data_IF_353441952426
#
_entry.id   IF_353441952426
#
_cell.length_a   1.000
_cell.length_b   1.000
_cell.length_c   1.000
_cell.angle_alpha   90.00
_cell.angle_beta   90.00
_cell.angle_gamma   90.00
#
_symmetry.space_group_name_H-M   'P 1'
#
loop_
_entity.id
_entity.type
_entity.pdbx_description
1 polymer ?
#
# COMPACT_ATOMS: atom_id res chain seq x y z
N UNK A 1 -30.34 16.22 -17.68
CA UNK A 1 -31.02 14.32 -16.92
C UNK A 1 -30.79 14.72 -15.53
N UNK A 2 -31.82 15.30 -14.31
CA UNK A 2 -31.53 15.72 -13.11
C UNK A 2 -31.55 14.16 -12.69
N UNK A 3 -30.48 13.86 -11.69
CA UNK A 3 -30.36 12.85 -10.66
C UNK A 3 -31.53 12.48 -9.79
N UNK A 4 -32.50 11.66 -9.44
CA UNK A 4 -33.57 11.64 -8.26
C UNK A 4 -32.61 10.85 -7.61
N UNK A 5 -32.47 11.49 -6.16
CA UNK A 5 -32.53 11.37 -4.88
C UNK A 5 -33.15 10.18 -4.17
N UNK A 6 -33.00 8.93 -4.06
CA UNK A 6 -33.66 7.87 -3.40
C UNK A 6 -33.80 7.93 -2.26
N UNK A 7 -35.44 8.10 -1.87
CA UNK A 7 -36.03 8.63 -0.87
C UNK A 7 -35.34 7.49 0.37
N UNK A 8 -34.71 7.37 1.05
CA UNK A 8 -34.53 5.87 2.24
C UNK A 8 -36.28 5.73 2.68
N UNK A 9 -36.76 4.74 2.93
CA UNK A 9 -38.00 4.31 3.65
C UNK A 9 -37.40 4.79 5.41
N UNK A 10 -38.70 5.51 5.98
CA UNK A 10 -38.44 5.95 7.18
C UNK A 10 -37.98 3.87 8.19
N UNK A 11 -37.48 4.03 9.01
CA UNK A 11 -36.99 2.89 9.61
C UNK A 11 -38.38 3.33 10.80
N UNK A 12 -39.24 2.07 10.58
CA UNK A 12 -39.84 1.90 11.80
C UNK A 12 -39.52 1.01 13.37
N UNK A 13 -39.68 2.12 13.95
CA UNK A 13 -38.38 1.34 15.28
C UNK A 13 -39.45 -0.09 15.73
N UNK A 14 -38.35 -0.81 15.82
CA UNK A 14 -38.56 -2.38 16.03
C UNK A 14 -38.12 -2.56 17.64
N UNK A 15 -38.97 -2.73 18.90
CA UNK A 15 -39.00 -2.75 19.85
C UNK A 15 -38.34 -4.35 19.76
N UNK A 16 -37.02 -4.48 20.22
CA UNK A 16 -36.05 -5.63 20.56
C UNK A 16 -36.18 -5.78 21.82
N UNK A 17 -37.18 -6.72 22.79
CA UNK A 17 -37.39 -6.86 23.70
C UNK A 17 -36.37 -8.24 24.03
N UNK A 18 -34.94 -8.32 24.78
CA UNK A 18 -34.44 -9.11 25.58
C UNK A 18 -33.85 -8.81 26.76
N UNK A 19 -34.07 -10.39 27.72
CA UNK A 19 -33.48 -9.93 29.35
C UNK A 19 -32.29 -9.06 29.74
N UNK A 20 -32.29 -7.86 30.04
CA UNK A 20 -31.72 -7.20 30.80
C UNK A 20 -31.84 -5.96 30.51
N UNK A 21 -32.82 -5.17 31.43
CA UNK A 21 -32.94 -3.62 31.22
C UNK A 21 -32.39 -2.78 31.18
N UNK A 22 -31.65 -2.53 29.94
CA UNK A 22 -30.90 -0.84 29.40
C UNK A 22 -31.75 -0.68 28.26
N UNK A 23 -32.72 -0.08 27.90
CA UNK A 23 -33.43 0.40 26.87
C UNK A 23 -32.26 1.99 26.69
N UNK A 24 -31.99 1.20 25.11
CA UNK A 24 -31.24 2.15 24.83
C UNK A 24 -31.76 2.87 23.69
N UNK A 25 -32.66 3.77 24.27
CA UNK A 25 -33.10 5.08 22.86
C UNK A 25 -32.23 5.59 22.46
N UNK A 26 -31.99 5.22 20.69
CA UNK A 26 -30.84 6.09 20.42
C UNK A 26 -31.64 7.01 19.10
N UNK A 27 -31.77 8.02 19.68
CA UNK A 27 -31.99 9.11 18.89
C UNK A 27 -30.50 9.96 18.17
N UNK A 28 -30.65 9.54 17.24
CA UNK A 28 -29.92 9.52 16.19
C UNK A 28 -30.11 11.07 15.39
N UNK A 29 -29.58 12.61 16.62
CA UNK A 29 -29.84 13.66 15.98
C UNK A 29 -28.41 13.96 15.45
N UNK A 30 -28.52 14.31 14.33
CA UNK A 30 -27.11 14.88 14.16
C UNK A 30 -25.75 15.58 14.36
N UNK A 31 -25.25 16.07 13.60
CA UNK A 31 -23.99 16.76 14.61
C UNK A 31 -23.83 17.11 15.79
N UNK A 32 -22.73 16.84 16.64
CA UNK A 32 -23.07 16.92 18.38
C UNK A 32 -23.22 15.03 18.96
N UNK A 33 -24.23 14.48 18.51
CA UNK A 33 -24.50 13.15 19.06
C UNK A 33 -23.26 12.07 19.19
N UNK A 34 -23.14 11.60 20.26
CA UNK A 34 -22.62 10.27 20.58
C UNK A 34 -22.86 9.25 19.53
N UNK A 35 -22.75 8.80 18.24
CA UNK A 35 -23.17 7.88 17.36
C UNK A 35 -21.80 6.91 17.79
N UNK A 36 -22.65 5.51 18.15
CA UNK A 36 -21.56 4.73 18.87
C UNK A 36 -21.23 4.24 17.42
N UNK A 37 -19.46 3.49 17.06
CA UNK A 37 -19.12 2.90 15.69
C UNK A 37 -19.50 1.64 15.56
N UNK A 38 -20.22 1.98 14.23
CA UNK A 38 -20.63 0.53 13.55
C UNK A 38 -19.87 -0.72 13.93
N UNK A 39 -20.46 -1.84 13.96
CA UNK A 39 -19.19 -2.92 14.63
C UNK A 39 -19.03 -2.84 15.57
N UNK A 40 -18.51 -1.85 16.46
CA UNK A 40 -17.92 -2.33 17.75
C UNK A 40 -18.25 -3.03 18.59
N UNK A 41 -19.85 -3.36 19.13
CA UNK A 41 -19.92 -4.37 19.95
C UNK A 41 -19.90 -5.75 19.31
N UNK A 42 -19.36 -5.71 17.83
CA UNK A 42 -18.90 -7.21 17.03
C UNK A 42 -17.52 -7.25 17.34
N UNK A 43 -16.69 -6.17 17.29
CA UNK A 43 -15.60 -6.53 17.79
C UNK A 43 -14.61 -6.70 18.66
N UNK A 44 -15.63 -6.19 19.68
CA UNK A 44 -15.72 -6.42 21.40
C UNK A 44 -15.78 -7.69 21.73
N UNK A 45 -16.58 -8.71 20.76
CA UNK A 45 -16.97 -9.94 21.18
C UNK A 45 -16.04 -10.93 20.78
N UNK A 46 -14.96 -10.50 20.19
CA UNK A 46 -13.92 -11.32 19.25
C UNK A 46 -14.75 -11.93 17.69
N UNK A 47 -15.59 -11.05 17.45
CA UNK A 47 -16.31 -11.71 16.63
C UNK A 47 -16.07 -10.89 14.96
N UNK A 48 -14.89 -10.02 15.44
CA UNK A 48 -13.99 -9.39 14.00
C UNK A 48 -13.33 -10.59 13.20
N UNK A 49 -13.36 -10.20 11.98
CA UNK A 49 -12.57 -10.78 10.93
C UNK A 49 -11.68 -9.99 10.08
N UNK A 50 -10.38 -10.73 10.01
CA UNK A 50 -9.27 -10.17 9.47
C UNK A 50 -9.25 -11.03 8.48
N UNK A 51 -7.59 -9.96 7.36
CA UNK A 51 -7.53 -11.12 6.48
C UNK A 51 -7.22 -12.44 6.63
N UNK A 52 -6.47 -12.70 7.94
CA UNK A 52 -5.80 -14.05 8.48
C UNK A 52 -6.81 -14.88 8.89
N UNK A 53 -8.05 -14.14 8.81
CA UNK A 53 -8.99 -15.55 9.63
C UNK A 53 -10.00 -15.88 8.34
N UNK A 54 -9.62 -15.16 6.92
CA UNK A 54 -10.19 -15.45 5.51
C UNK A 54 -9.39 -16.86 4.95
N UNK A 55 -10.20 -17.44 4.58
CA UNK A 55 -10.11 -19.07 4.40
C UNK A 55 -10.96 -19.43 3.19
N UNK A 56 -10.44 -19.68 1.62
CA UNK A 56 -11.07 -20.39 0.70
C UNK A 56 -10.29 -21.52 0.18
N UNK A 57 -11.97 -22.03 -0.73
CA UNK A 57 -11.21 -23.43 -1.33
C UNK A 57 -10.53 -23.21 -1.98
N UNK A 58 -8.98 -24.00 -2.26
CA UNK A 58 -8.25 -23.54 -3.01
C UNK A 58 -7.16 -22.71 -2.88
N UNK A 59 -7.07 -22.28 -1.69
CA UNK A 59 -6.86 -21.03 -1.54
C UNK A 59 -4.92 -21.07 -1.63
N UNK A 60 -3.92 -20.60 -1.77
CA UNK A 60 -3.04 -20.62 -1.85
C UNK A 60 -2.12 -19.43 -1.19
N UNK A 61 -0.85 -19.80 -0.53
CA UNK A 61 -0.28 -19.20 0.28
C UNK A 61 0.80 -18.28 -0.55
N UNK A 62 1.40 -17.13 -0.26
CA UNK A 62 2.57 -16.30 -1.22
C UNK A 62 3.25 -15.55 -0.50
N UNK A 63 5.11 -15.76 -0.91
CA UNK A 63 5.59 -15.55 0.09
C UNK A 63 6.52 -14.29 -0.91
N UNK A 64 7.32 -13.47 -0.46
CA UNK A 64 8.20 -12.69 -1.37
C UNK A 64 9.96 -12.46 -0.86
N UNK A 65 10.67 -12.94 -1.68
CA UNK A 65 12.05 -12.57 -1.76
C UNK A 65 12.17 -11.37 -1.71
N UNK A 66 12.69 -10.42 -1.15
CA UNK A 66 12.87 -9.07 -0.65
C UNK A 66 14.34 -8.72 -0.79
N UNK A 67 14.84 -7.48 -1.44
CA UNK A 67 16.12 -7.14 -1.37
C UNK A 67 16.77 -6.83 0.07
N UNK A 68 17.86 -7.59 0.15
CA UNK A 68 18.47 -7.05 1.28
C UNK A 68 19.20 -5.65 1.37
N UNK A 69 19.39 -5.14 -0.03
CA UNK A 69 20.35 -3.96 -0.18
C UNK A 69 19.00 -3.09 -0.57
N UNK A 70 19.52 -2.04 0.17
CA UNK A 70 19.27 -0.26 0.13
C UNK A 70 19.39 0.12 -1.55
N UNK A 71 20.17 -0.05 -1.98
CA UNK A 71 20.16 -0.01 -3.69
C UNK A 71 21.30 -0.93 -4.50
N UNK A 72 20.90 -1.78 -5.25
CA UNK A 72 21.47 -2.39 -6.02
C UNK A 72 20.60 -3.17 -7.33
N UNK A 73 21.51 -2.88 -8.06
CA UNK A 73 21.60 -4.05 -9.45
C UNK A 73 21.02 -5.27 -9.21
N UNK A 74 19.99 -6.08 -9.67
CA UNK A 74 19.61 -7.55 -9.94
C UNK A 74 20.35 -7.84 -11.21
N UNK A 75 21.23 -8.61 -11.36
CA UNK A 75 22.27 -9.10 -12.26
C UNK A 75 21.19 -10.46 -13.28
N UNK A 76 20.87 -11.53 -12.23
CA UNK A 76 20.28 -12.60 -12.42
C UNK A 76 19.70 -13.01 -11.06
N UNK A 77 18.57 -13.67 -11.85
CA UNK A 77 17.36 -14.43 -10.94
C UNK A 77 16.76 -16.09 -11.42
N UNK A 78 17.81 -16.65 -9.99
CA UNK A 78 17.87 -18.39 -10.57
C UNK A 78 16.40 -18.73 -9.98
N UNK A 79 15.23 -19.20 -10.25
CA UNK A 79 14.37 -19.61 -9.23
C UNK A 79 13.89 -21.30 -10.49
N UNK A 80 15.18 -22.24 -10.88
CA UNK A 80 14.88 -23.29 -11.23
C UNK A 80 14.33 -24.48 -10.13
N UNK A 81 14.95 -24.14 -9.04
CA UNK A 81 14.95 -25.38 -7.84
C UNK A 81 13.86 -25.18 -7.01
N UNK A 82 13.21 -23.56 -6.76
CA UNK A 82 12.39 -23.11 -5.98
C UNK A 82 10.85 -24.02 -6.88
N UNK A 83 10.70 -23.44 -8.35
CA UNK A 83 9.83 -23.84 -9.24
C UNK A 83 9.82 -25.63 -9.48
N UNK A 84 10.42 -26.19 -8.67
CA UNK A 84 10.79 -27.48 -8.63
C UNK A 84 10.25 -28.28 -7.52
N UNK A 85 10.27 -27.44 -6.77
CA UNK A 85 9.78 -27.71 -5.40
C UNK A 85 7.99 -28.66 -4.90
N UNK A 86 8.12 -29.25 -4.55
CA UNK A 86 6.58 -29.99 -4.16
C UNK A 86 5.78 -28.80 -3.60
N UNK A 87 4.30 -28.98 -4.09
CA UNK A 87 3.44 -28.13 -3.00
C UNK A 87 3.71 -26.23 -3.80
N UNK A 88 4.95 -25.94 -4.67
CA UNK A 88 4.63 -24.25 -5.48
C UNK A 88 3.91 -24.46 -6.89
N UNK A 89 3.03 -23.80 -6.72
CA UNK A 89 2.22 -23.41 -7.47
C UNK A 89 2.74 -23.02 -8.62
N UNK A 90 3.11 -21.71 -8.26
CA UNK A 90 3.57 -20.62 -8.87
C UNK A 90 5.11 -19.91 -8.19
N UNK A 91 5.54 -19.47 -9.50
CA UNK A 91 7.02 -18.76 -9.18
C UNK A 91 7.61 -17.28 -10.15
N UNK A 92 6.86 -16.26 -9.43
CA UNK A 92 7.02 -14.60 -10.54
C UNK A 92 8.09 -13.67 -10.23
N UNK A 93 8.83 -13.73 -11.14
CA UNK A 93 10.03 -12.44 -11.03
C UNK A 93 8.84 -11.34 -11.26
N UNK A 94 9.98 -10.28 -11.38
CA UNK A 94 9.30 -8.56 -12.40
C UNK A 94 9.37 -8.82 -14.08
N UNK A 95 10.24 -9.75 -14.60
CA UNK A 95 9.77 -9.62 -15.87
C UNK A 95 8.60 -10.52 -16.29
N UNK A 96 8.32 -11.72 -15.55
CA UNK A 96 6.83 -12.69 -15.64
C UNK A 96 5.62 -11.72 -15.67
N UNK A 97 5.63 -10.77 -14.32
CA UNK A 97 4.54 -9.80 -14.44
C UNK A 97 4.70 -8.21 -15.13
N UNK A 98 5.36 -8.40 -15.79
CA UNK A 98 5.95 -6.80 -16.93
C UNK A 98 4.71 -7.01 -17.81
N UNK A 99 4.19 -7.98 -18.26
CA UNK A 99 3.46 -8.31 -19.44
C UNK A 99 1.82 -8.00 -18.63
N UNK A 100 2.29 -8.60 -17.56
CA UNK A 100 0.58 -9.02 -17.40
C UNK A 100 -0.50 -7.68 -16.25
N UNK A 101 0.44 -6.79 -15.41
CA UNK A 101 0.46 -5.89 -15.09
C UNK A 101 0.88 -3.74 -15.24
N UNK A 102 0.33 -3.26 -15.51
CA UNK A 102 1.07 -1.64 -15.38
C UNK A 102 1.89 -1.50 -14.31
N UNK A 103 2.75 -0.63 -14.03
CA UNK A 103 3.75 0.09 -12.82
C UNK A 103 2.87 0.82 -12.13
N UNK A 104 3.06 0.58 -11.11
CA UNK A 104 2.17 1.64 -10.01
C UNK A 104 2.58 3.32 -10.06
N UNK A 105 1.93 4.15 -10.06
CA UNK A 105 2.62 5.56 -10.10
C UNK A 105 1.58 6.19 -9.20
N UNK A 106 1.78 7.19 -8.13
CA UNK A 106 1.69 7.56 -7.19
C UNK A 106 0.33 8.34 -7.47
N UNK A 107 -0.36 7.97 -6.27
CA UNK A 107 -2.05 8.73 -6.26
C UNK A 107 -1.94 10.40 -5.92
N UNK A 108 -0.89 10.93 -5.85
CA UNK A 108 -0.68 12.07 -5.46
C UNK A 108 -0.45 12.68 -7.07
N UNK A 109 -0.05 12.22 -8.22
CA UNK A 109 0.30 12.81 -9.78
C UNK A 109 -0.97 13.74 -10.04
N UNK A 110 -1.63 14.01 -9.36
CA UNK A 110 -3.02 15.36 -9.56
C UNK A 110 -2.86 16.56 -8.94
N UNK A 111 -1.15 16.67 -8.03
CA UNK A 111 -0.41 17.89 -8.12
C UNK A 111 0.40 18.71 -9.29
N UNK A 112 0.14 19.62 -9.55
CA UNK A 112 0.65 20.07 -10.79
C UNK A 112 2.55 20.34 -10.55
N UNK A 113 3.11 19.36 -11.57
CA UNK A 113 4.31 19.54 -11.47
C UNK A 113 5.24 18.41 -10.73
N UNK A 114 4.05 17.43 -10.07
CA UNK A 114 4.73 16.43 -9.72
C UNK A 114 5.19 15.32 -10.43
N UNK A 115 5.99 14.27 -10.01
CA UNK A 115 7.16 13.83 -11.00
C UNK A 115 6.66 12.24 -9.95
N UNK A 116 5.88 11.39 -10.42
CA UNK A 116 6.17 9.75 -9.95
C UNK A 116 6.85 8.77 -10.66
N UNK A 117 7.65 8.05 -9.85
CA UNK A 117 8.67 6.69 -10.56
C UNK A 117 7.52 6.07 -10.69
N UNK A 118 7.71 5.17 -11.78
CA UNK A 118 7.10 3.90 -11.70
C UNK A 118 7.08 2.86 -11.32
N UNK A 119 6.41 2.22 -10.34
CA UNK A 119 7.28 1.06 -9.25
C UNK A 119 6.37 -0.27 -9.65
N UNK A 120 6.96 -0.90 -10.06
CA UNK A 120 6.52 -2.24 -10.67
C UNK A 120 6.11 -3.47 -8.88
N UNK A 121 5.31 -4.37 -9.20
CA UNK A 121 4.92 -5.09 -7.86
C UNK A 121 6.48 -5.92 -7.55
N UNK A 122 7.42 -5.98 -8.70
CA UNK A 122 8.56 -6.83 -8.22
C UNK A 122 9.40 -6.42 -9.28
N UNK A 123 10.62 -5.92 -8.05
CA UNK A 123 11.85 -5.27 -8.83
C UNK A 123 12.23 -5.80 -10.06
N UNK A 124 12.43 -5.07 -11.52
CA UNK A 124 12.53 -5.57 -12.68
C UNK A 124 14.43 -5.91 -12.70
N UNK A 125 15.08 -4.50 -12.93
CA UNK A 125 16.47 -4.87 -12.83
C UNK A 125 17.40 -4.24 -11.75
N UNK A 126 16.60 -3.73 -10.62
CA UNK A 126 17.02 -2.73 -9.47
C UNK A 126 16.14 -2.27 -8.81
N UNK A 127 17.11 -2.91 -7.59
CA UNK A 127 16.20 -2.70 -6.06
C UNK A 127 16.73 -1.23 -5.79
N UNK A 128 15.27 -0.51 -5.44
CA UNK A 128 15.79 0.65 -4.90
C UNK A 128 15.46 1.49 -3.44
N UNK A 129 15.15 0.25 -2.71
CA UNK A 129 15.07 0.51 -1.32
C UNK A 129 15.56 -1.29 -0.74
N UNK A 130 15.41 -1.09 0.49
CA UNK A 130 15.67 -2.50 1.54
C UNK A 130 14.24 -2.90 2.02
N UNK A 131 13.97 -4.17 1.47
CA UNK A 131 12.98 -4.68 1.12
C UNK A 131 11.56 -4.67 0.01
N UNK A 132 12.06 -3.95 -0.85
CA UNK A 132 11.64 -4.17 -2.59
C UNK A 132 11.40 -5.81 -2.74
N UNK A 133 10.38 -6.44 -3.17
CA UNK A 133 9.88 -7.26 -3.68
C UNK A 133 10.60 -7.56 -4.87
N UNK A 134 11.25 -8.93 -5.04
CA UNK A 134 11.85 -9.56 -6.54
C UNK A 134 11.19 -10.53 -6.92
N UNK A 135 10.62 -11.39 -6.25
CA UNK A 135 10.13 -12.93 -6.68
C UNK A 135 9.11 -13.06 -5.67
N UNK A 136 7.96 -13.35 -6.56
CA UNK A 136 7.04 -13.80 -5.66
C UNK A 136 6.64 -15.98 -5.82
N UNK A 137 6.59 -16.35 -4.40
CA UNK A 137 6.22 -17.87 -4.61
C UNK A 137 4.72 -18.08 -4.22
N UNK A 138 3.58 -18.62 -4.86
CA UNK A 138 2.81 -18.78 -3.99
C UNK A 138 2.90 -20.96 -4.26
N UNK A 139 2.19 -21.31 -3.18
CA UNK A 139 2.30 -22.48 -2.92
C UNK A 139 1.06 -22.90 -2.17
N UNK A 140 1.10 -24.69 -2.03
CA UNK A 140 -0.26 -24.99 -1.24
C UNK A 140 -0.50 -24.26 -0.09
N UNK A 141 0.67 -24.61 0.93
CA UNK A 141 0.97 -23.68 2.78
C UNK A 141 1.88 -22.86 2.44
N UNK A 142 1.75 -22.11 3.24
CA UNK A 142 2.88 -20.90 3.88
C UNK A 142 4.29 -21.72 4.08
N UNK A 143 4.59 -22.43 5.11
CA UNK A 143 5.64 -23.21 4.95
C UNK A 143 6.13 -23.93 3.54
N UNK A 144 5.84 -24.59 2.58
CA UNK A 144 6.23 -24.66 1.32
C UNK A 144 6.63 -23.47 0.36
N UNK A 145 5.91 -22.06 0.58
CA UNK A 145 6.26 -20.71 0.12
C UNK A 145 7.37 -20.36 0.99
N UNK A 146 7.88 -20.31 2.22
CA UNK A 146 8.79 -20.06 3.04
C UNK A 146 10.19 -21.25 2.53
N UNK A 147 9.81 -22.27 2.33
CA UNK A 147 11.27 -23.16 2.01
C UNK A 147 11.46 -22.73 0.63
N UNK A 148 10.57 -22.48 -0.35
CA UNK A 148 11.07 -22.66 -1.52
C UNK A 148 11.59 -20.87 -2.07
N UNK A 149 11.50 -19.84 -1.05
CA UNK A 149 11.83 -18.71 -0.89
C UNK A 149 13.39 -18.65 -0.81
N UNK A 150 14.03 -20.07 0.08
CA UNK A 150 15.53 -20.28 0.07
C UNK A 150 16.61 -20.86 -0.77
N UNK A 151 15.40 -21.24 -1.77
CA UNK A 151 16.31 -21.84 -3.59
C UNK A 151 16.11 -20.92 -4.01
N UNK A 152 15.91 -19.40 -3.97
CA UNK A 152 16.02 -18.57 -5.12
C UNK A 152 17.29 -18.33 -4.89
N UNK A 153 18.03 -18.09 -5.93
CA UNK A 153 19.54 -17.83 -6.26
C UNK A 153 19.38 -15.86 -6.71
N UNK A 154 19.80 -14.80 -6.25
CA UNK A 154 19.58 -13.89 -6.78
C UNK A 154 21.65 -13.10 -7.00
N UNK A 155 21.42 -12.90 -7.81
CA UNK A 155 23.27 -12.79 -8.17
C UNK A 155 22.64 -10.88 -8.49
N UNK A 156 23.33 -10.22 -7.37
CA UNK A 156 23.38 -8.56 -6.31
C UNK A 156 24.53 -7.79 -7.18
N UNK A 157 24.41 -6.69 -7.14
CA UNK A 157 25.66 -6.08 -7.65
C UNK A 157 25.34 -4.37 -6.82
N UNK A 158 26.06 -4.46 -5.39
CA UNK A 158 25.10 -3.08 -4.23
C UNK A 158 25.93 -1.86 -5.53
N UNK A 159 25.22 -1.29 -5.21
CA UNK A 159 25.01 -0.01 -5.65
C UNK A 159 25.34 1.02 -4.49
N UNK A 160 25.90 2.43 -4.53
CA UNK A 160 25.64 3.49 -3.64
C UNK A 160 23.93 4.06 -3.18
N UNK A 161 23.63 3.45 -1.60
CA UNK A 161 22.74 3.91 -1.43
C UNK A 161 22.67 5.55 -1.11
N UNK A 162 20.84 6.45 -1.62
CA UNK A 162 20.68 7.66 -0.60
C UNK A 162 19.55 7.15 0.23
N UNK A 163 19.94 7.45 1.37
CA UNK A 163 19.68 7.58 2.56
C UNK A 163 19.08 9.22 3.57
N UNK A 164 20.10 10.19 2.81
CA UNK A 164 19.64 11.55 3.38
C UNK A 164 19.15 12.25 2.19
N UNK A 165 17.36 12.56 2.62
CA UNK A 165 17.12 13.88 1.84
C UNK A 165 17.60 15.35 1.14
N UNK A 166 18.66 15.37 1.91
CA UNK A 166 19.22 17.02 1.76
C UNK A 166 20.79 16.37 0.71
N UNK A 167 21.14 15.53 0.68
CA UNK A 167 22.54 15.00 0.33
C UNK A 167 21.79 14.38 -1.40
N UNK A 168 20.26 13.73 -1.52
CA UNK A 168 19.52 13.36 -2.63
C UNK A 168 19.15 15.04 -3.25
N UNK A 169 19.75 15.85 -3.54
CA UNK A 169 19.05 17.11 -4.16
C UNK A 169 20.46 17.81 -4.91
N UNK A 170 21.91 16.98 -4.20
CA UNK A 170 23.12 17.27 -4.94
C UNK A 170 23.23 17.12 -6.03
N UNK A 171 24.03 18.41 -6.85
CA UNK A 171 24.11 17.85 -8.19
C UNK A 171 24.69 16.45 -8.68
N UNK A 172 25.66 15.50 -7.61
CA UNK A 172 26.30 14.64 -7.95
C UNK A 172 26.05 13.84 -7.38
N UNK A 173 24.36 13.77 -6.66
CA UNK A 173 23.94 12.53 -5.84
C UNK A 173 23.54 11.39 -6.79
N UNK A 174 24.12 10.10 -6.24
CA UNK A 174 23.50 9.08 -6.70
C UNK A 174 21.97 8.93 -7.51
N UNK A 175 21.53 9.04 -8.71
CA UNK A 175 20.46 8.73 -9.17
C UNK A 175 19.79 7.84 -9.04
N UNK A 176 18.34 7.65 -8.06
CA UNK A 176 17.41 6.62 -7.95
C UNK A 176 16.45 6.37 -8.65
N UNK A 177 16.57 7.64 -9.59
CA UNK A 177 15.41 6.92 -10.40
C UNK A 177 16.09 8.14 -11.79
N UNK A 178 16.83 7.18 -12.74
CA UNK A 178 17.67 8.07 -13.29
C UNK A 178 16.88 8.20 -14.96
N UNK A 179 15.81 7.56 -15.25
CA UNK A 179 15.14 7.65 -15.91
C UNK A 179 14.28 9.03 -15.75
N UNK A 180 13.91 9.42 -15.14
CA UNK A 180 13.49 10.85 -14.71
C UNK A 180 13.98 11.90 -14.51
N UNK A 181 13.57 13.38 -15.32
CA UNK A 181 14.48 14.25 -15.48
C UNK A 181 15.18 14.74 -14.25
N UNK A 182 14.49 15.11 -13.26
CA UNK A 182 14.92 15.07 -12.11
C UNK A 182 14.82 13.70 -11.06
N UNK A 183 16.31 13.08 -11.18
CA UNK A 183 15.91 11.80 -10.83
C UNK A 183 15.93 11.49 -9.34
N UNK A 184 15.91 12.74 -8.68
CA UNK A 184 15.84 12.42 -7.14
C UNK A 184 14.37 13.33 -6.48
N UNK A 185 13.98 14.11 -7.41
CA UNK A 185 13.28 15.01 -6.70
C UNK A 185 11.41 14.89 -7.01
N UNK A 186 11.03 14.28 -6.65
CA UNK A 186 9.57 14.38 -7.40
C UNK A 186 8.66 15.53 -6.97
N UNK A 187 8.68 15.73 -6.16
CA UNK A 187 7.87 17.39 -6.39
C UNK A 187 8.73 18.45 -5.27
N UNK A 188 8.29 20.11 -6.04
CA UNK A 188 8.65 20.49 -4.90
C UNK A 188 7.21 21.59 -5.23
N UNK A 189 6.88 22.02 -4.28
CA UNK A 189 6.15 23.63 -4.36
C UNK A 189 6.74 24.67 -3.08
N UNK A 190 6.19 25.66 -3.74
CA UNK A 190 6.30 27.16 -2.96
C UNK A 190 5.08 27.61 -2.74
N UNK A 191 4.95 27.59 -1.16
CA UNK A 191 3.63 28.75 -0.94
C UNK A 191 4.10 30.40 -0.06
N UNK A 192 3.76 31.61 -0.70
CA UNK A 192 4.17 32.20 -0.43
C UNK A 192 2.88 33.34 0.05
N UNK A 193 2.66 34.46 1.55
CA UNK A 193 1.57 34.82 1.89
C UNK A 193 2.80 35.63 2.76
N UNK A 194 1.94 37.03 2.64
CA UNK A 194 2.19 38.34 2.97
C UNK A 194 3.60 38.84 2.75
N UNK A 195 4.12 39.63 3.81
CA UNK A 195 5.35 40.22 3.43
C UNK A 195 6.46 39.76 4.30
N UNK A 196 6.96 38.40 4.30
CA UNK A 196 7.92 37.52 5.01
C UNK A 196 9.17 38.19 5.64
N UNK A 197 9.79 38.94 4.28
CA UNK A 197 11.21 39.67 4.47
C UNK A 197 11.08 40.69 5.08
N UNK A 198 9.87 41.86 4.69
CA UNK A 198 9.23 43.04 5.22
C UNK A 198 9.42 42.47 7.23
N UNK A 199 8.70 41.58 7.42
CA UNK A 199 8.26 41.41 9.08
C UNK A 199 9.90 40.88 9.19
N UNK A 200 10.75 40.01 8.89
CA UNK A 200 11.68 39.79 9.33
C UNK A 200 12.88 41.14 9.77
N UNK A 201 13.03 41.71 8.97
CA UNK A 201 13.30 43.15 8.62
C UNK A 201 12.92 44.09 9.91
N UNK A 202 11.49 44.03 10.42
CA UNK A 202 11.24 45.18 11.31
C UNK A 202 11.15 43.85 13.06
N UNK A 203 11.66 42.93 12.85
CA UNK A 203 11.79 42.20 13.88
C UNK A 203 12.66 42.63 14.82
N UNK A 204 12.07 43.00 16.64
CA UNK A 204 13.47 43.03 17.17
C UNK A 204 14.50 41.79 17.72
N UNK A 205 13.76 40.57 17.30
CA UNK A 205 14.82 39.33 17.18
C UNK A 205 14.06 38.15 15.98
N UNK A 206 15.34 37.88 15.82
CA UNK A 206 15.24 36.56 14.44
C UNK A 206 15.64 35.29 15.08
N UNK A 207 14.43 34.47 15.04
CA UNK A 207 15.34 32.94 15.41
C UNK A 207 15.16 31.46 14.36
N UNK A 208 16.55 31.71 14.02
CA UNK A 208 16.03 30.33 12.77
C UNK A 208 16.10 28.83 13.74
N UNK A 209 15.68 28.00 13.21
CA UNK A 209 15.94 26.14 13.81
C UNK A 209 15.69 25.73 12.75
N UNK A 210 16.18 24.28 12.85
CA UNK A 210 16.55 23.00 11.76
C UNK A 210 16.00 21.90 12.56
N UNK A 211 14.75 21.71 12.27
CA UNK A 211 13.97 20.62 12.67
C UNK A 211 13.98 19.34 11.86
N UNK A 212 14.75 18.42 11.85
CA UNK A 212 14.91 17.12 11.29
C UNK A 212 13.55 16.06 12.36
N UNK A 213 12.67 15.42 11.61
CA UNK A 213 12.07 14.20 12.03
C UNK A 213 12.03 12.84 11.29
N UNK A 214 12.80 11.93 12.04
CA UNK A 214 13.10 10.61 11.82
C UNK A 214 12.12 10.13 11.17
N UNK A 215 12.02 8.86 10.09
CA UNK A 215 11.49 8.01 9.76
C UNK A 215 10.63 7.81 10.91
N UNK A 216 8.96 7.57 9.82
CA UNK A 216 8.03 6.53 11.25
C UNK A 216 7.27 6.01 10.62
N UNK A 217 6.81 4.64 11.04
CA UNK A 217 5.77 4.05 10.50
C UNK A 217 4.53 3.44 11.60
N UNK A 218 3.18 3.33 11.30
CA UNK A 218 2.10 3.27 11.74
C UNK A 218 2.36 1.56 12.03
N UNK A 219 2.51 1.00 13.08
CA UNK A 219 2.77 -0.44 13.52
C UNK A 219 1.18 -0.60 13.82
N UNK A 220 0.38 -1.22 12.90
CA UNK A 220 -0.97 -1.70 13.60
C UNK A 220 -0.71 -2.78 13.69
N UNK A 221 -2.03 -3.15 14.86
CA UNK A 221 -2.19 -4.72 15.10
C UNK A 221 -2.70 -5.60 14.28
N UNK A 222 -3.58 -4.85 13.46
CA UNK A 222 -3.50 -5.93 11.84
C UNK A 222 -2.26 -5.74 11.27
N UNK A 223 -1.27 -6.74 10.97
CA UNK A 223 -0.65 -6.53 9.94
C UNK A 223 -0.80 -6.60 8.49
N UNK A 224 -0.08 -5.81 7.57
CA UNK A 224 -0.73 -5.97 5.82
C UNK A 224 -0.76 -7.17 5.72
N UNK A 225 -2.15 -7.54 5.59
CA UNK A 225 -2.23 -8.42 4.53
C UNK A 225 -3.48 -8.80 3.11
N UNK A 226 -3.39 -9.14 2.51
CA UNK A 226 -4.27 -9.20 1.51
C UNK A 226 -4.76 -10.54 0.95
N UNK A 227 -5.83 -10.97 0.81
CA UNK A 227 -6.52 -12.22 0.44
C UNK A 227 -7.04 -11.99 -0.94
N UNK A 228 -6.73 -12.73 -2.20
CA UNK A 228 -7.83 -12.34 -3.93
C UNK A 228 -8.64 -13.54 -4.06
N UNK A 229 -9.35 -12.92 -4.67
CA UNK A 229 -10.34 -14.41 -5.49
C UNK A 229 -10.33 -13.75 -6.50
N UNK A 230 -10.23 -14.97 -7.74
CA UNK A 230 -10.62 -14.53 -9.53
C UNK A 230 -11.21 -15.18 -9.87
N UNK A 231 -12.92 -14.75 -10.14
CA UNK A 231 -14.36 -15.64 -10.57
C UNK A 231 -13.89 -15.42 -11.89
N UNK A 232 -13.49 -16.53 -12.55
CA UNK A 232 -12.82 -16.63 -13.88
C UNK A 232 -14.47 -16.53 -15.27
N UNK A 233 -15.30 -17.02 -14.16
CA UNK A 233 -16.72 -17.03 -15.19
C UNK A 233 -17.43 -15.70 -15.18
N UNK A 234 -16.86 -14.66 -13.78
CA UNK A 234 -17.67 -13.65 -14.09
C UNK A 234 -16.73 -12.14 -14.67
N UNK A 235 -15.28 -12.97 -14.62
CA UNK A 235 -13.71 -12.03 -14.81
C UNK A 235 -14.49 -10.74 -13.51
N UNK A 236 -14.16 -11.61 -12.64
CA UNK A 236 -14.57 -10.54 -11.05
C UNK A 236 -13.25 -10.63 -10.55
N UNK A 237 -12.56 -9.69 -9.77
CA UNK A 237 -11.77 -10.09 -8.72
C UNK A 237 -11.92 -9.69 -7.56
N UNK A 238 -11.99 -10.41 -6.63
CA UNK A 238 -12.42 -9.66 -5.04
C UNK A 238 -11.17 -9.70 -3.92
N UNK A 239 -11.03 -8.71 -3.57
CA UNK A 239 -9.82 -8.23 -2.58
C UNK A 239 -10.62 -7.85 -1.26
N UNK A 240 -9.85 -8.89 -0.30
CA UNK A 240 -10.04 -8.38 1.01
C UNK A 240 -8.28 -7.85 1.88
N UNK A 241 -8.85 -6.54 2.19
CA UNK A 241 -7.62 -6.02 2.67
C UNK A 241 -8.10 -4.83 3.19
N UNK A 242 -7.07 -4.75 4.22
CA UNK A 242 -6.68 -3.44 5.70
C UNK A 242 -6.58 -2.84 4.71
N UNK A 243 -7.58 -1.23 4.58
CA UNK A 243 -7.38 -0.37 3.81
C UNK A 243 -8.09 1.35 4.49
N UNK A 244 -8.04 2.51 3.87
CA UNK A 244 -8.67 3.22 4.60
C UNK A 244 -9.26 4.42 3.56
N UNK A 245 -9.29 3.38 2.49
CA UNK A 245 -9.43 4.06 0.49
C UNK A 245 -9.67 3.13 0.10
N UNK A 246 -11.16 2.84 0.43
CA UNK A 246 -11.55 1.29 -0.27
C UNK A 246 -11.73 1.53 -1.91
N UNK A 247 -12.14 2.72 -2.06
CA UNK A 247 -13.01 2.90 -3.57
C UNK A 247 -11.63 3.46 -4.71
N UNK A 248 -10.63 3.83 -4.01
CA UNK A 248 -8.99 4.09 -4.68
C UNK A 248 -8.65 2.73 -4.96
N UNK A 249 -8.27 2.45 -3.64
CA UNK A 249 -7.99 1.07 -4.13
C UNK A 249 -8.45 0.27 -5.33
N UNK A 250 -9.71 -0.04 -5.13
CA UNK A 250 -10.41 -0.83 -6.56
C UNK A 250 -9.90 -0.02 -8.13
N UNK A 251 -9.88 1.28 -7.82
CA UNK A 251 -9.75 2.29 -9.30
C UNK A 251 -8.48 1.33 -9.44
N UNK A 252 -7.26 1.46 -8.66
CA UNK A 252 -6.32 1.25 -8.55
C UNK A 252 -6.24 0.12 -8.77
N UNK A 253 -6.07 -1.18 -8.28
CA UNK A 253 -6.12 -2.37 -8.78
C UNK A 253 -6.73 -2.59 -10.00
N UNK A 254 -7.87 -2.14 -10.74
CA UNK A 254 -8.67 -2.28 -11.79
C UNK A 254 -7.88 -1.69 -13.19
N UNK A 255 -7.27 -0.09 -12.67
CA UNK A 255 -6.41 0.06 -13.59
C UNK A 255 -4.70 -0.68 -13.74
N UNK A 256 -4.03 -1.39 -12.56
CA UNK A 256 -2.71 -1.82 -12.56
C UNK A 256 -3.15 -3.45 -13.28
N UNK A 257 -4.33 -4.28 -13.35
CA UNK A 257 -4.45 -5.04 -13.24
C UNK A 257 -5.00 -5.57 -14.77
N UNK A 258 -5.43 -4.13 -15.27
CA UNK A 258 -6.19 -4.35 -16.85
C UNK A 258 -7.65 -4.66 -16.94
N UNK A 259 -8.00 -4.63 -15.52
CA UNK A 259 -9.16 -5.33 -15.09
C UNK A 259 -10.47 -3.92 -15.26
N UNK A 260 -11.78 -4.28 -15.75
CA UNK A 260 -13.10 -3.47 -16.18
C UNK A 260 -13.48 -2.61 -14.98
#
# INVERSE_FOLDING_TARGET
MPLKLCERPAVKSAELTSLHTHTYTLTLEGIGAAVPRVGAKRLVQGQARYCDDIELPRMVHVCFLRSPYAHARILSVDTKAARAMPGVVSVLTGADLREHCEPFLGVLNHLPGMVSAPQWPLALNTARWQGEPVVMIAAQTRAQAEDALALVEVDWEPLEPVVDPEAALAQDATAIHPELEKANLAYEARVDRGDYAGEVARSAVSVSLNISTTRVTAVTLEPRGVVADWDSGREELTVWMGTQVPHMMQSVLAKHLRLA
#
